data_IF_697980898012
#
_entry.id   IF_697980898012
#
_cell.length_a   1.000
_cell.length_b   1.000
_cell.length_c   1.000
_cell.angle_alpha   90.00
_cell.angle_beta   90.00
_cell.angle_gamma   90.00
#
_symmetry.space_group_name_H-M   'P 1'
#
loop_
_entity.id
_entity.type
_entity.pdbx_description
1 polymer ?
#
# COMPACT_ATOMS: atom_id res chain seq x y z
N UNK A 1 -5.74 -20.65 19.89
CA UNK A 1 -5.49 -20.42 18.24
C UNK A 1 -6.65 -20.67 17.32
N UNK A 2 -7.26 -19.76 16.38
CA UNK A 2 -8.59 -20.18 16.08
C UNK A 2 -8.32 -21.23 15.29
N UNK A 3 -9.29 -22.19 15.47
CA UNK A 3 -9.15 -23.87 14.70
C UNK A 3 -10.26 -23.39 13.98
N UNK A 4 -10.33 -22.78 12.78
CA UNK A 4 -11.08 -23.01 11.69
C UNK A 4 -10.39 -23.66 10.23
N UNK A 5 -10.89 -24.08 10.02
CA UNK A 5 -10.32 -24.55 8.76
C UNK A 5 -10.62 -23.89 7.60
N UNK A 6 -11.27 -22.95 7.51
CA UNK A 6 -11.51 -21.97 6.37
C UNK A 6 -10.22 -20.98 6.21
N UNK A 7 -10.02 -20.89 4.97
CA UNK A 7 -8.78 -20.06 4.19
C UNK A 7 -8.68 -19.04 5.04
N UNK A 8 -7.45 -18.57 5.59
CA UNK A 8 -7.78 -16.94 6.34
C UNK A 8 -6.91 -16.18 5.15
N UNK A 9 -8.10 -15.09 4.73
CA UNK A 9 -7.38 -13.99 3.66
C UNK A 9 -6.97 -12.68 4.54
N UNK A 10 -6.19 -11.92 4.59
CA UNK A 10 -5.39 -11.53 5.11
C UNK A 10 -5.36 -9.74 4.26
N UNK A 11 -6.04 -8.56 4.49
CA UNK A 11 -5.67 -7.11 4.40
C UNK A 11 -5.00 -6.28 4.94
N UNK A 12 -4.01 -6.02 4.64
CA UNK A 12 -2.74 -5.21 5.11
C UNK A 12 -3.14 -3.72 4.56
N UNK A 13 -3.49 -2.80 5.92
CA UNK A 13 -3.73 -0.80 5.18
C UNK A 13 -3.19 -0.37 5.95
N UNK A 14 -2.29 0.29 5.10
CA UNK A 14 -1.23 1.26 5.49
C UNK A 14 -1.57 2.38 4.97
N UNK A 15 -1.20 3.39 5.60
CA UNK A 15 -1.54 5.64 5.21
C UNK A 15 -0.64 5.64 3.65
N UNK A 16 1.17 5.07 4.52
CA UNK A 16 1.89 5.71 3.19
C UNK A 16 2.93 4.70 2.72
N UNK A 17 2.83 4.48 1.73
CA UNK A 17 3.93 3.41 1.42
C UNK A 17 5.20 4.18 0.70
N UNK A 18 6.14 3.70 1.59
CA UNK A 18 7.73 4.29 1.22
C UNK A 18 8.72 3.08 0.33
N UNK A 19 9.68 2.50 0.99
CA UNK A 19 10.15 1.40 0.38
C UNK A 19 9.11 0.03 0.85
N UNK A 20 8.49 0.13 1.34
CA UNK A 20 7.76 -1.42 1.50
C UNK A 20 7.91 -2.34 2.80
N UNK A 21 8.91 -1.31 3.10
CA UNK A 21 9.75 -2.19 4.14
C UNK A 21 8.68 -3.07 5.29
N UNK A 22 7.64 -2.17 5.73
CA UNK A 22 7.23 -2.67 6.95
C UNK A 22 5.90 -3.95 6.64
N UNK A 23 5.17 -3.45 5.50
CA UNK A 23 4.41 -4.65 4.50
C UNK A 23 4.84 -5.59 4.54
N UNK A 24 5.95 -5.23 3.89
CA UNK A 24 6.50 -6.92 3.35
C UNK A 24 6.92 -7.83 4.49
N UNK A 25 7.76 -7.21 5.71
CA UNK A 25 7.76 -7.80 6.68
C UNK A 25 6.39 -8.28 7.12
N UNK A 26 5.46 -7.47 7.60
CA UNK A 26 4.06 -8.22 8.14
C UNK A 26 3.43 -9.38 7.18
N UNK A 27 3.60 -9.32 5.63
CA UNK A 27 3.04 -9.56 4.83
C UNK A 27 3.62 -11.23 5.13
N UNK A 28 5.02 -11.25 5.62
CA UNK A 28 6.32 -12.66 5.81
C UNK A 28 5.24 -13.07 7.18
N UNK A 29 5.39 -12.37 8.21
CA UNK A 29 4.68 -13.33 8.83
C UNK A 29 3.21 -13.33 9.06
N UNK A 30 2.87 -12.89 8.74
CA UNK A 30 0.91 -13.55 8.03
C UNK A 30 1.02 -14.84 7.68
N UNK A 31 2.33 -14.76 6.63
CA UNK A 31 1.92 -16.05 5.54
C UNK A 31 2.98 -17.36 6.51
N UNK A 32 3.80 -16.85 7.34
CA UNK A 32 4.24 -17.81 8.09
C UNK A 32 3.19 -18.28 8.99
N UNK A 33 2.26 -17.54 9.66
CA UNK A 33 1.12 -17.29 10.14
C UNK A 33 -0.16 -18.44 10.05
N UNK A 34 0.17 -18.87 8.30
CA UNK A 34 -0.55 -19.33 7.88
C UNK A 34 -2.04 -18.66 6.78
N UNK A 35 -1.69 -17.76 6.96
CA UNK A 35 -2.56 -16.93 6.29
C UNK A 35 -2.76 -17.28 4.86
N UNK A 36 -3.55 -17.72 3.79
CA UNK A 36 -3.67 -18.54 2.71
C UNK A 36 -3.55 -17.40 1.30
N UNK A 37 -3.88 -15.80 2.03
CA UNK A 37 -3.43 -14.58 0.89
C UNK A 37 -3.39 -13.67 1.90
N UNK A 38 -2.73 -12.43 1.60
CA UNK A 38 -2.34 -11.80 1.61
C UNK A 38 -1.94 -10.54 0.93
N UNK A 39 -3.08 -9.10 0.78
CA UNK A 39 -3.25 -8.47 0.06
C UNK A 39 -2.91 -6.73 1.00
N UNK A 40 -2.09 -5.74 -0.37
CA UNK A 40 -1.75 -4.76 0.55
C UNK A 40 -2.92 -3.58 0.08
N UNK A 41 -3.64 -2.29 0.42
CA UNK A 41 -3.73 -1.17 0.00
C UNK A 41 -3.73 0.03 0.89
N UNK A 42 -2.98 0.69 0.05
CA UNK A 42 -1.87 2.05 0.73
C UNK A 42 -2.78 2.89 0.21
N UNK A 43 -2.96 3.98 1.03
CA UNK A 43 -3.51 5.07 0.53
C UNK A 43 -2.77 6.86 -0.11
N UNK A 44 -1.47 6.47 -0.01
CA UNK A 44 -0.33 7.11 -0.19
C UNK A 44 0.56 6.50 -0.95
N UNK A 45 1.59 7.35 -1.78
CA UNK A 45 2.79 6.83 -2.02
C UNK A 45 3.57 8.17 -1.85
N UNK A 46 4.58 7.84 -0.97
CA UNK A 46 5.74 9.12 -0.94
C UNK A 46 7.00 8.54 -1.50
N UNK A 47 7.74 9.25 -2.42
CA UNK A 47 8.32 8.66 -3.67
C UNK A 47 9.91 9.65 -3.19
N UNK A 48 10.80 9.15 -3.17
CA UNK A 48 12.55 10.34 -3.04
C UNK A 48 12.24 10.79 -4.54
N UNK A 49 12.03 12.14 -4.80
CA UNK A 49 12.48 13.19 -6.44
C UNK A 49 13.63 12.65 -6.65
N UNK A 50 14.99 12.34 -5.75
CA UNK A 50 16.31 12.35 -6.63
C UNK A 50 16.36 11.32 -7.18
N UNK A 51 15.17 9.75 -7.00
CA UNK A 51 15.23 8.41 -7.08
C UNK A 51 15.17 8.42 -8.81
N UNK A 52 16.16 8.34 -9.34
CA UNK A 52 15.74 8.70 -10.88
C UNK A 52 15.03 7.64 -11.43
N UNK A 53 14.47 6.44 -11.43
CA UNK A 53 13.91 5.80 -11.96
C UNK A 53 12.24 5.91 -11.63
N UNK A 54 11.84 7.19 -10.92
CA UNK A 54 10.57 7.52 -10.44
C UNK A 54 10.50 8.57 -11.03
N UNK A 55 11.35 9.39 -11.88
CA UNK A 55 10.87 10.26 -12.80
C UNK A 55 9.79 10.80 -13.54
N UNK A 56 9.59 8.97 -14.25
CA UNK A 56 8.33 9.10 -15.21
C UNK A 56 7.39 8.94 -14.04
N UNK A 57 6.79 8.48 -13.24
CA UNK A 57 5.95 8.53 -12.29
C UNK A 57 5.39 9.84 -12.02
N UNK A 58 6.56 10.60 -11.18
CA UNK A 58 6.43 12.20 -10.88
C UNK A 58 5.71 12.80 -11.82
N UNK A 59 6.74 12.75 -12.52
CA UNK A 59 5.89 13.74 -13.96
C UNK A 59 4.81 13.65 -14.76
N UNK A 60 4.07 12.31 -14.00
CA UNK A 60 2.97 11.32 -14.96
C UNK A 60 1.78 12.29 -13.68
N UNK A 61 2.47 12.34 -12.36
CA UNK A 61 1.45 12.82 -11.20
C UNK A 61 1.80 14.22 -10.58
N UNK A 62 2.34 15.10 -11.34
CA UNK A 62 2.66 16.24 -11.23
C UNK A 62 1.58 17.03 -11.25
N UNK A 63 0.60 17.16 -12.03
CA UNK A 63 -0.60 17.37 -12.49
C UNK A 63 -2.20 16.62 -12.24
N UNK A 64 -2.98 16.63 -11.99
CA UNK A 64 -3.75 18.27 -10.60
C UNK A 64 -3.21 18.53 -9.48
N UNK A 65 -2.87 19.52 -9.02
CA UNK A 65 -2.11 19.48 -7.65
C UNK A 65 -3.65 19.15 -6.79
N UNK A 66 -3.25 18.30 -5.72
CA UNK A 66 -4.17 18.10 -4.81
C UNK A 66 -5.16 18.93 -4.32
N UNK A 67 -6.27 19.34 -4.56
CA UNK A 67 -7.32 20.20 -3.63
C UNK A 67 -8.14 19.89 -2.45
N UNK A 68 -7.67 19.80 -1.41
CA UNK A 68 -7.86 19.73 -0.07
C UNK A 68 -9.41 20.10 0.22
N UNK A 69 -10.35 21.15 -1.10
CA UNK A 69 -11.38 21.03 -0.82
C UNK A 69 -12.25 20.33 -1.70
N UNK A 70 -11.91 19.52 -2.65
CA UNK A 70 -12.49 18.39 -3.30
C UNK A 70 -12.10 16.65 -2.69
N UNK A 71 -13.62 16.43 -2.83
CA UNK A 71 -13.41 14.68 -2.22
C UNK A 71 -13.05 14.11 -3.41
N UNK A 72 -11.81 13.33 -3.53
CA UNK A 72 -11.29 12.69 -4.73
C UNK A 72 -12.35 11.31 -4.97
N UNK A 73 -13.60 11.00 -4.32
CA UNK A 73 -14.68 10.07 -4.87
C UNK A 73 -15.67 10.63 -5.52
N UNK A 74 -15.80 12.01 -5.43
CA UNK A 74 -16.95 13.05 -5.80
C UNK A 74 -16.31 13.88 -7.34
N UNK A 75 -16.94 13.02 -8.32
CA UNK A 75 -16.79 14.63 -9.55
C UNK A 75 -17.11 15.58 -9.31
#
# INVERSE_FOLDING_TARGET
MPTSLEPVHVLILEDTWTTGARTQSLAHALKVAGATTVAAVVLGRHVDPNYAPARQLLNTIASPVFDTTRCAAED
#
